data_IF_035095577738
#
_entry.id   IF_035095577738
#
_cell.length_a   1.000
_cell.length_b   1.000
_cell.length_c   1.000
_cell.angle_alpha   90.00
_cell.angle_beta   90.00
_cell.angle_gamma   90.00
#
_symmetry.space_group_name_H-M   'P 1'
#
loop_
_entity.id
_entity.type
_entity.pdbx_description
1 polymer ?
#
# COMPACT_ATOMS: atom_id res chain seq x y z
N UNK A 1 28.53 -46.21 -16.36
CA UNK A 1 30.04 -46.68 -16.06
C UNK A 1 30.66 -44.76 -17.00
N UNK A 2 30.70 -44.39 -16.41
CA UNK A 2 31.93 -42.86 -16.25
C UNK A 2 32.17 -42.60 -14.95
N UNK A 3 33.03 -43.43 -14.07
CA UNK A 3 33.86 -42.84 -13.11
C UNK A 3 33.99 -41.63 -12.77
N UNK A 4 34.33 -40.49 -12.56
CA UNK A 4 34.98 -39.85 -12.67
C UNK A 4 35.97 -39.45 -11.31
N UNK A 5 37.25 -40.20 -11.01
CA UNK A 5 38.00 -39.47 -9.87
C UNK A 5 38.55 -38.21 -9.87
N UNK A 6 38.09 -37.77 -9.05
CA UNK A 6 38.97 -36.53 -8.49
C UNK A 6 40.26 -36.12 -7.54
N UNK A 7 40.80 -37.17 -8.01
CA UNK A 7 42.58 -37.09 -7.09
C UNK A 7 42.78 -35.82 -6.79
N UNK A 8 42.43 -35.53 -5.36
CA UNK A 8 43.10 -34.49 -5.02
C UNK A 8 44.33 -35.15 -4.37
N UNK A 9 45.49 -34.94 -4.69
CA UNK A 9 47.05 -35.26 -4.87
C UNK A 9 47.43 -33.96 -3.34
N UNK A 10 47.33 -34.68 -2.21
CA UNK A 10 47.63 -34.73 -0.94
C UNK A 10 48.88 -35.61 -0.58
N UNK A 11 50.05 -34.78 -1.20
CA UNK A 11 51.13 -35.70 -1.03
C UNK A 11 51.51 -35.72 0.61
N UNK A 12 51.19 -36.92 1.24
CA UNK A 12 51.75 -37.17 2.57
C UNK A 12 50.90 -38.77 2.73
N UNK A 13 52.13 -39.49 3.14
CA UNK A 13 52.05 -41.70 3.13
C UNK A 13 50.78 -41.29 4.84
N UNK A 14 49.78 -41.42 4.54
CA UNK A 14 48.78 -42.14 5.52
C UNK A 14 47.99 -43.03 4.43
N UNK A 15 48.17 -44.45 5.45
CA UNK A 15 47.56 -45.35 4.69
C UNK A 15 45.65 -45.37 4.70
N UNK A 16 45.68 -44.90 3.23
CA UNK A 16 43.94 -44.40 2.73
C UNK A 16 43.08 -45.64 3.37
N UNK A 17 42.36 -45.87 4.70
CA UNK A 17 41.60 -47.08 4.27
C UNK A 17 40.40 -46.68 3.60
N UNK A 18 40.14 -47.57 2.33
CA UNK A 18 38.87 -47.23 1.84
C UNK A 18 37.21 -47.39 2.62
N UNK A 19 37.28 -47.86 3.76
CA UNK A 19 36.05 -47.79 3.97
C UNK A 19 35.46 -46.34 4.70
N UNK A 20 36.28 -45.56 4.21
CA UNK A 20 36.19 -43.87 4.44
C UNK A 20 35.39 -43.28 3.31
N UNK A 21 35.26 -44.15 2.32
CA UNK A 21 34.76 -43.19 1.46
C UNK A 21 33.31 -43.72 1.62
N UNK A 22 32.50 -43.16 2.20
CA UNK A 22 31.31 -43.48 2.41
C UNK A 22 30.95 -42.60 0.86
N UNK A 23 30.25 -43.93 0.32
CA UNK A 23 30.04 -43.71 -0.55
C UNK A 23 28.67 -42.27 -0.88
N UNK A 24 29.59 -41.55 -1.75
CA UNK A 24 28.58 -40.31 -1.71
C UNK A 24 27.91 -40.61 -2.54
N UNK A 25 26.68 -40.43 -2.27
CA UNK A 25 25.38 -41.08 -2.78
C UNK A 25 24.55 -40.03 -3.90
N UNK A 26 24.29 -40.13 -5.16
CA UNK A 26 23.81 -39.05 -5.91
C UNK A 26 22.78 -38.69 -5.07
N UNK A 27 21.84 -39.33 -4.35
CA UNK A 27 20.89 -38.62 -3.29
C UNK A 27 21.71 -37.18 -2.25
N UNK A 28 22.78 -37.63 -1.51
CA UNK A 28 23.58 -36.66 -0.86
C UNK A 28 23.65 -35.23 -1.28
N UNK A 29 24.55 -35.88 -2.86
CA UNK A 29 24.83 -34.38 -3.36
C UNK A 29 23.78 -33.74 -4.11
N UNK A 30 22.42 -34.58 -4.40
CA UNK A 30 21.72 -33.44 -4.90
C UNK A 30 20.43 -32.89 -3.62
N UNK A 31 21.21 -33.43 -2.71
CA UNK A 31 20.38 -32.80 -1.14
C UNK A 31 21.38 -31.74 -0.88
N UNK A 32 22.58 -32.01 -0.44
CA UNK A 32 23.67 -30.54 -0.85
C UNK A 32 23.47 -29.35 -1.89
N UNK A 33 23.22 -30.00 -2.63
CA UNK A 33 23.08 -28.77 -3.62
C UNK A 33 21.82 -28.06 -4.20
N UNK A 34 20.69 -28.39 -3.10
CA UNK A 34 19.35 -27.69 -3.05
C UNK A 34 19.18 -26.95 -2.13
N UNK A 35 19.90 -27.52 -0.55
CA UNK A 35 20.15 -26.86 0.29
C UNK A 35 21.15 -25.66 0.29
N UNK A 36 22.40 -25.68 -0.56
CA UNK A 36 23.26 -24.90 -0.80
C UNK A 36 22.09 -23.56 -1.70
N UNK A 37 21.37 -24.04 -2.71
CA UNK A 37 20.57 -23.14 -3.50
C UNK A 37 19.85 -22.70 -2.78
N UNK A 38 19.02 -22.92 -1.65
CA UNK A 38 18.03 -22.61 -0.72
C UNK A 38 19.01 -21.37 0.13
N UNK A 39 19.97 -21.84 0.56
CA UNK A 39 20.79 -20.83 1.44
C UNK A 39 20.90 -19.90 0.68
N UNK A 40 21.62 -19.88 -0.56
CA UNK A 40 21.76 -18.60 -1.48
C UNK A 40 20.71 -17.36 -1.55
N UNK A 41 19.23 -18.38 -2.12
CA UNK A 41 17.91 -17.49 -2.09
C UNK A 41 17.45 -17.03 -1.13
N UNK A 42 17.82 -17.79 0.34
CA UNK A 42 17.47 -16.47 1.26
C UNK A 42 18.40 -15.28 1.73
N UNK A 43 19.39 -15.83 1.39
CA UNK A 43 21.02 -14.78 1.80
C UNK A 43 20.49 -13.69 0.56
N UNK A 44 20.17 -13.97 -0.26
CA UNK A 44 19.68 -13.46 -1.15
C UNK A 44 18.97 -11.64 -0.87
N UNK A 45 17.54 -12.55 -0.81
CA UNK A 45 16.39 -11.99 -0.52
C UNK A 45 16.42 -10.77 0.91
N UNK A 46 16.95 -12.02 2.00
CA UNK A 46 17.76 -11.08 3.43
C UNK A 46 18.60 -10.07 3.15
N UNK A 47 19.19 -9.69 1.84
CA UNK A 47 20.21 -8.98 1.50
C UNK A 47 19.59 -7.44 0.58
N UNK A 48 18.45 -8.00 0.14
CA UNK A 48 17.86 -7.51 -0.46
C UNK A 48 17.07 -6.34 0.13
N UNK A 49 15.96 -6.86 0.87
CA UNK A 49 15.54 -6.23 2.33
C UNK A 49 16.29 -5.53 2.74
N UNK A 50 17.29 -6.02 3.89
CA UNK A 50 18.50 -4.99 4.45
C UNK A 50 18.96 -3.60 3.59
N UNK A 51 18.95 -3.71 2.38
CA UNK A 51 19.04 -2.86 1.58
C UNK A 51 17.91 -1.73 1.55
N UNK A 52 16.97 -2.18 1.45
CA UNK A 52 15.97 -1.25 0.99
C UNK A 52 15.61 -0.69 2.46
N UNK A 53 15.99 -1.13 4.03
CA UNK A 53 15.57 -1.02 5.21
C UNK A 53 16.93 -0.19 5.24
N UNK A 54 18.39 -0.16 4.99
CA UNK A 54 18.99 0.84 5.12
C UNK A 54 18.57 2.09 4.40
N UNK A 55 18.48 1.68 3.12
CA UNK A 55 17.91 3.40 2.21
C UNK A 55 17.02 3.96 2.85
N UNK A 56 15.67 3.44 3.54
CA UNK A 56 14.73 3.78 4.60
C UNK A 56 15.58 4.49 5.74
N UNK A 57 16.28 3.98 6.39
CA UNK A 57 17.29 4.96 7.55
C UNK A 57 18.25 6.18 7.06
N UNK A 58 18.83 5.98 5.93
CA UNK A 58 19.59 6.75 5.41
C UNK A 58 18.44 8.43 4.79
N UNK A 59 17.33 7.66 4.74
CA UNK A 59 16.41 9.08 4.16
C UNK A 59 15.56 9.15 5.11
N UNK A 60 16.06 8.52 6.29
CA UNK A 60 15.02 8.99 7.91
C UNK A 60 13.75 9.12 7.38
N UNK A 61 12.98 8.23 6.30
CA UNK A 61 11.87 7.96 6.25
C UNK A 61 11.12 6.82 6.29
N UNK A 62 10.15 6.82 6.80
CA UNK A 62 9.18 4.98 6.61
C UNK A 62 8.68 5.17 5.59
N UNK A 63 7.89 3.67 4.94
CA UNK A 63 7.27 3.57 3.51
C UNK A 63 6.14 3.99 4.00
N UNK A 64 5.22 4.52 4.88
CA UNK A 64 4.34 5.06 4.57
C UNK A 64 4.30 6.83 5.10
N UNK A 65 5.37 7.19 5.28
CA UNK A 65 5.81 8.84 5.04
C UNK A 65 6.38 8.97 3.50
N UNK A 66 7.01 7.92 2.64
CA UNK A 66 7.31 7.95 1.78
C UNK A 66 6.18 8.01 0.88
N UNK A 67 4.99 7.91 1.00
CA UNK A 67 3.83 7.23 0.77
C UNK A 67 3.23 8.77 0.30
N UNK A 68 2.78 9.33 1.60
CA UNK A 68 2.61 10.36 2.16
C UNK A 68 3.04 11.49 1.04
N UNK A 69 4.70 11.44 1.29
CA UNK A 69 5.18 12.83 0.66
C UNK A 69 5.06 12.33 -1.12
N UNK A 70 4.99 11.36 -1.28
CA UNK A 70 4.69 10.97 -2.80
C UNK A 70 4.03 11.91 -3.18
N UNK A 71 2.89 11.60 -2.48
CA UNK A 71 1.48 12.00 -3.05
C UNK A 71 1.66 13.98 -2.96
N UNK A 72 2.07 14.13 -2.11
CA UNK A 72 2.46 15.85 -1.40
C UNK A 72 2.71 16.16 -2.83
N UNK A 73 4.08 15.67 -3.06
CA UNK A 73 4.93 16.10 -4.68
C UNK A 73 3.83 16.09 -5.69
N UNK A 74 3.14 15.01 -5.85
CA UNK A 74 2.17 15.22 -7.02
C UNK A 74 1.21 16.12 -6.80
N UNK A 75 0.48 16.51 -5.76
CA UNK A 75 -0.57 17.25 -5.58
C UNK A 75 0.12 19.02 -5.73
N UNK A 76 1.65 18.88 -5.60
CA UNK A 76 1.92 20.04 -5.59
C UNK A 76 2.61 20.55 -7.34
N UNK A 77 3.34 19.73 -7.95
CA UNK A 77 3.17 19.52 -9.27
C UNK A 77 1.66 20.36 -10.27
N UNK A 78 1.21 19.56 -9.37
CA UNK A 78 -0.33 19.80 -9.94
C UNK A 78 -1.00 21.19 -10.19
N UNK A 79 -0.98 21.34 -9.17
CA UNK A 79 -1.04 22.94 -8.43
C UNK A 79 -0.13 23.93 -8.90
N UNK A 80 1.07 23.78 -8.76
CA UNK A 80 1.93 25.23 -9.26
C UNK A 80 2.86 25.35 -7.99
N UNK A 81 2.29 24.95 -6.54
CA UNK A 81 2.44 25.11 -5.81
C UNK A 81 4.31 24.82 -5.33
N UNK A 82 4.87 25.33 -4.34
CA UNK A 82 6.91 25.36 -3.65
C UNK A 82 6.46 24.43 -3.30
N UNK A 83 7.93 23.68 -3.82
CA UNK A 83 8.28 22.10 -3.74
C UNK A 83 8.60 22.57 -1.84
N UNK A 84 7.73 21.43 -1.12
CA UNK A 84 8.07 21.39 0.25
C UNK A 84 8.80 20.47 0.68
N UNK A 85 9.84 20.67 1.26
CA UNK A 85 11.12 19.90 1.87
C UNK A 85 10.34 18.67 3.37
N UNK A 86 10.98 17.68 3.20
CA UNK A 86 10.41 16.69 3.74
C UNK A 86 10.95 16.82 5.63
N UNK A 87 10.39 17.36 6.09
CA UNK A 87 10.48 17.85 7.72
C UNK A 87 11.49 16.89 8.33
N UNK A 88 11.81 15.61 8.37
CA UNK A 88 13.16 15.10 9.38
C UNK A 88 14.22 14.64 8.45
N UNK A 89 14.44 14.72 7.47
CA UNK A 89 15.60 14.63 6.65
C UNK A 89 16.78 15.84 7.28
N UNK A 90 17.37 15.42 8.17
CA UNK A 90 18.80 16.53 8.44
C UNK A 90 19.79 16.02 8.31
N UNK A 91 20.09 14.97 7.12
CA UNK A 91 21.13 14.92 6.15
C UNK A 91 21.84 13.69 6.56
N UNK A 92 22.19 12.50 5.41
CA UNK A 92 22.49 11.09 5.75
C UNK A 92 23.24 10.40 6.91
N UNK A 93 24.14 11.35 7.44
CA UNK A 93 24.94 11.06 8.40
C UNK A 93 23.89 11.42 10.01
N UNK A 94 23.45 12.31 9.88
CA UNK A 94 22.85 12.28 10.91
C UNK A 94 21.31 11.44 11.24
N UNK A 95 20.99 10.77 9.91
CA UNK A 95 19.37 10.07 10.07
C UNK A 95 19.97 8.66 9.96
N UNK A 96 21.46 8.42 9.72
CA UNK A 96 21.97 7.21 10.44
C UNK A 96 22.01 7.14 11.88
N UNK A 97 22.69 7.92 12.21
CA UNK A 97 23.08 8.06 13.53
C UNK A 97 22.10 7.73 14.45
N UNK A 98 20.81 8.80 14.32
CA UNK A 98 19.87 8.29 15.12
C UNK A 98 19.32 6.83 15.46
N UNK A 99 19.58 5.94 14.51
CA UNK A 99 19.14 4.63 14.88
C UNK A 99 20.51 4.15 15.07
N UNK A 100 21.51 4.30 14.80
CA UNK A 100 22.71 2.95 15.53
C UNK A 100 23.40 3.69 16.01
N UNK A 101 23.38 5.20 16.82
CA UNK A 101 24.27 5.85 17.83
C UNK A 101 24.43 6.11 18.95
N UNK A 102 23.06 6.35 19.54
CA UNK A 102 22.44 6.20 20.67
C UNK A 102 22.24 5.28 21.66
N UNK A 103 22.87 4.20 21.35
CA UNK A 103 22.77 3.03 22.14
C UNK A 103 22.23 2.13 21.81
N UNK A 104 21.56 1.43 22.86
CA UNK A 104 20.56 0.02 22.70
C UNK A 104 19.05 0.57 22.08
N UNK A 105 18.57 1.88 21.93
CA UNK A 105 17.39 2.26 21.57
C UNK A 105 17.79 3.79 20.55
N UNK A 106 17.07 3.44 19.66
CA UNK A 106 17.18 4.91 18.77
C UNK A 106 16.97 6.08 19.57
N UNK A 107 17.76 7.03 18.96
CA UNK A 107 16.89 8.36 19.44
C UNK A 107 16.05 8.92 19.17
N UNK A 108 14.72 9.09 20.51
CA UNK A 108 13.90 10.03 20.43
C UNK A 108 12.66 8.55 21.33
N UNK A 109 11.34 9.43 21.66
CA UNK A 109 10.85 8.73 22.14
C UNK A 109 9.39 7.95 21.35
N UNK A 110 9.48 8.48 20.32
CA UNK A 110 8.40 7.69 19.45
C UNK A 110 7.37 8.80 19.17
N UNK A 111 7.46 9.81 19.67
CA UNK A 111 6.23 10.86 19.55
C UNK A 111 7.36 12.36 18.77
N UNK A 112 8.22 12.84 19.51
CA UNK A 112 9.27 13.75 19.21
C UNK A 112 9.87 13.11 18.83
N UNK A 113 10.68 14.09 17.27
CA UNK A 113 11.87 13.51 16.54
C UNK A 113 11.92 15.03 16.23
N UNK A 114 14.02 15.19 15.70
CA UNK A 114 14.17 16.50 15.28
C UNK A 114 13.87 16.77 13.92
N UNK A 115 13.25 17.82 13.72
CA UNK A 115 12.96 18.39 12.51
C UNK A 115 13.76 19.19 11.93
N UNK A 116 14.21 19.61 11.00
CA UNK A 116 14.52 20.39 9.93
C UNK A 116 13.95 21.92 10.38
N UNK A 117 14.80 23.12 10.38
CA UNK A 117 14.69 23.93 10.61
C UNK A 117 13.03 24.92 10.25
N UNK A 118 12.24 25.87 10.50
CA UNK A 118 10.86 26.04 10.04
C UNK A 118 10.38 24.89 10.04
N UNK A 119 9.71 23.35 10.21
CA UNK A 119 9.07 22.79 10.46
C UNK A 119 8.94 22.02 11.52
N UNK A 120 7.69 21.42 12.00
CA UNK A 120 7.07 20.97 12.96
C UNK A 120 6.78 18.76 12.91
N UNK A 121 7.04 18.75 14.30
CA UNK A 121 6.43 17.52 14.10
C UNK A 121 5.21 16.81 13.73
N UNK A 122 4.44 18.05 13.61
CA UNK A 122 3.25 17.44 12.98
C UNK A 122 2.91 18.75 11.59
N UNK A 123 4.09 18.57 11.27
CA UNK A 123 3.71 18.87 10.04
C UNK A 123 3.21 17.97 9.22
N UNK A 124 3.66 16.92 8.77
CA UNK A 124 3.07 15.65 8.08
C UNK A 124 1.82 15.55 8.03
N UNK A 125 1.51 15.17 9.34
CA UNK A 125 0.33 15.30 9.90
C UNK A 125 -0.78 16.14 9.08
N UNK A 126 -0.60 17.72 8.95
CA UNK A 126 -0.85 18.57 8.31
C UNK A 126 -1.24 18.66 7.22
N UNK A 127 -0.13 18.11 6.36
CA UNK A 127 -0.14 17.61 5.28
C UNK A 127 -1.36 16.35 4.75
N UNK A 128 -1.24 15.65 5.42
CA UNK A 128 -1.93 14.51 5.75
C UNK A 128 -3.48 14.80 5.47
N UNK A 129 -3.95 15.98 6.52
CA UNK A 129 -5.44 16.35 6.22
C UNK A 129 -5.61 17.30 5.14
N UNK A 130 -4.60 17.90 4.81
CA UNK A 130 -5.07 18.88 3.58
C UNK A 130 -5.54 17.89 2.07
N UNK A 131 -4.27 17.09 2.02
CA UNK A 131 -4.79 15.78 0.99
C UNK A 131 -5.87 15.25 1.40
N UNK A 132 -6.16 14.82 2.42
CA UNK A 132 -7.38 14.05 2.36
C UNK A 132 -8.56 15.22 2.27
N UNK A 133 -9.08 16.94 2.45
CA UNK A 133 -9.81 17.66 1.92
C UNK A 133 -9.75 17.38 0.46
N UNK A 134 -8.53 17.93 0.46
CA UNK A 134 -8.41 17.68 -1.52
C UNK A 134 -9.59 16.32 -2.34
N UNK A 135 -9.04 15.17 -1.58
CA UNK A 135 -9.35 14.04 -1.99
C UNK A 135 -11.16 14.12 -1.83
N UNK A 136 -11.42 15.10 -0.59
CA UNK A 136 -12.97 14.82 -0.61
C UNK A 136 -13.58 16.05 -1.41
N UNK A 137 -13.02 17.34 -1.81
CA UNK A 137 -13.73 18.12 -2.81
C UNK A 137 -13.35 17.66 -3.72
N UNK A 138 -12.52 17.18 -4.65
CA UNK A 138 -13.01 16.18 -6.02
C UNK A 138 -13.77 15.42 -5.52
N UNK A 139 -14.46 14.76 -4.64
CA UNK A 139 -15.27 13.72 -4.35
C UNK A 139 -16.70 14.09 -5.90
N UNK A 140 -17.79 13.04 -5.98
CA UNK A 140 -18.97 13.36 -6.75
C UNK A 140 -19.86 12.37 -6.08
N UNK A 141 -21.42 12.99 -6.22
CA UNK A 141 -22.09 13.12 -6.00
C UNK A 141 -22.88 12.22 -6.66
N UNK A 142 -23.50 10.76 -6.63
CA UNK A 142 -24.16 9.70 -7.59
C UNK A 142 -25.48 9.48 -6.61
N UNK A 143 -26.63 9.24 -7.67
CA UNK A 143 -27.98 9.02 -7.42
C UNK A 143 -28.04 7.64 -7.91
N UNK A 144 -28.54 6.40 -6.98
CA UNK A 144 -28.83 5.11 -7.40
C UNK A 144 -30.48 5.30 -8.26
N UNK A 145 -30.30 4.55 -9.08
CA UNK A 145 -31.40 4.72 -10.17
C UNK A 145 -31.71 3.21 -9.85
N UNK A 146 -30.96 2.18 -9.95
CA UNK A 146 -31.62 0.57 -9.69
C UNK A 146 -31.05 0.20 -8.30
N UNK A 147 -32.09 -0.41 -8.01
CA UNK A 147 -31.84 -1.48 -6.72
C UNK A 147 -30.58 -2.54 -7.11
N UNK A 148 -30.02 -2.54 -6.08
CA UNK A 148 -28.51 -3.91 -6.25
C UNK A 148 -28.64 -4.02 -4.77
N UNK A 149 -29.40 -5.15 -4.69
CA UNK A 149 -29.16 -6.07 -3.21
C UNK A 149 -28.33 -7.37 -2.76
N UNK A 150 -27.72 -7.48 -4.24
CA UNK A 150 -27.08 -8.84 -4.81
C UNK A 150 -25.33 -8.26 -5.13
N UNK A 151 -25.19 -7.15 -4.91
CA UNK A 151 -24.24 -6.98 -5.36
C UNK A 151 -22.78 -7.99 -4.86
N UNK A 152 -22.81 -8.76 -4.50
CA UNK A 152 -21.76 -9.88 -4.03
C UNK A 152 -21.96 -10.89 -5.12
N UNK A 153 -22.99 -11.55 -5.34
CA UNK A 153 -23.17 -12.64 -6.31
C UNK A 153 -22.84 -12.76 -7.81
N UNK A 154 -21.94 -13.21 -8.39
CA UNK A 154 -21.04 -12.98 -9.91
C UNK A 154 -21.95 -13.30 -10.95
N UNK A 155 -23.12 -14.22 -10.69
CA UNK A 155 -23.63 -14.74 -11.39
C UNK A 155 -24.94 -13.96 -11.93
N UNK A 156 -25.45 -13.34 -10.84
CA UNK A 156 -26.40 -12.30 -11.27
C UNK A 156 -26.03 -10.52 -11.38
N UNK A 157 -24.58 -10.57 -11.19
CA UNK A 157 -24.10 -9.39 -12.14
C UNK A 157 -23.66 -9.53 -13.40
N UNK A 158 -23.40 -10.75 -13.76
CA UNK A 158 -23.24 -11.60 -14.93
C UNK A 158 -24.17 -11.34 -16.04
N UNK A 159 -25.31 -11.67 -15.55
CA UNK A 159 -26.81 -11.92 -15.89
C UNK A 159 -27.47 -10.45 -16.54
N UNK A 160 -27.02 -9.16 -15.50
CA UNK A 160 -27.11 -7.98 -15.53
C UNK A 160 -26.57 -6.93 -16.27
N UNK A 161 -25.74 -7.37 -16.11
CA UNK A 161 -24.40 -6.32 -16.81
C UNK A 161 -23.28 -6.63 -17.89
N UNK A 162 -23.64 -8.32 -18.24
CA UNK A 162 -22.71 -8.65 -19.01
C UNK A 162 -21.12 -8.89 -18.26
N UNK A 163 -20.57 -10.21 -18.96
CA UNK A 163 -19.21 -10.33 -18.72
C UNK A 163 -18.08 -9.17 -18.40
N UNK A 164 -18.30 -8.14 -19.45
CA UNK A 164 -17.31 -6.94 -18.84
C UNK A 164 -17.27 -6.30 -17.79
N UNK A 165 -18.25 -6.46 -17.37
CA UNK A 165 -18.33 -5.94 -15.81
C UNK A 165 -18.27 -6.75 -14.88
N UNK A 166 -18.25 -7.89 -14.93
CA UNK A 166 -17.56 -9.16 -13.66
C UNK A 166 -16.55 -9.45 -13.99
N UNK A 167 -15.91 -9.08 -15.16
CA UNK A 167 -14.48 -9.69 -15.42
C UNK A 167 -13.91 -8.32 -14.51
N UNK A 168 -14.05 -7.17 -14.64
CA UNK A 168 -13.96 -6.08 -14.21
C UNK A 168 -14.29 -6.06 -12.99
N UNK A 169 -14.09 -6.42 -12.10
CA UNK A 169 -14.79 -6.48 -10.82
C UNK A 169 -13.45 -6.27 -9.84
N UNK A 170 -13.28 -5.40 -8.75
CA UNK A 170 -12.64 -5.24 -7.82
C UNK A 170 -12.44 -6.73 -6.98
N UNK A 171 -11.03 -7.24 -7.03
CA UNK A 171 -11.34 -8.45 -6.06
C UNK A 171 -9.68 -8.47 -5.11
N UNK A 172 -8.94 -7.51 -5.23
CA UNK A 172 -7.92 -7.29 -4.53
C UNK A 172 -7.78 -6.73 -3.12
N UNK A 173 -8.60 -5.80 -3.45
CA UNK A 173 -9.15 -5.11 -1.99
C UNK A 173 -9.91 -5.30 -1.30
N UNK A 174 -9.59 -5.29 -0.07
CA UNK A 174 -10.24 -5.15 1.17
C UNK A 174 -11.74 -4.31 1.41
N UNK A 175 -12.07 -4.45 0.55
CA UNK A 175 -13.46 -3.29 0.53
C UNK A 175 -14.53 -3.19 0.08
N UNK A 176 -15.70 -3.61 1.00
CA UNK A 176 -16.69 -4.53 1.02
C UNK A 176 -17.66 -4.76 -0.55
N UNK A 177 -18.55 -4.87 -0.53
CA UNK A 177 -19.77 -4.35 -1.83
C UNK A 177 -20.74 -4.28 -1.17
N UNK A 178 -21.56 -3.22 -1.28
CA UNK A 178 -23.00 -2.63 -0.65
C UNK A 178 -23.74 -3.08 -1.21
N UNK A 179 -24.99 -3.39 -1.02
CA UNK A 179 -26.17 -3.15 -1.52
C UNK A 179 -27.23 -2.13 -1.21
N UNK A 180 -27.62 -1.44 -2.46
CA UNK A 180 -27.76 -0.21 -2.40
C UNK A 180 -29.40 -0.40 -3.28
N UNK A 181 -29.65 1.29 -2.33
CA UNK A 181 -31.42 0.69 -2.53
C UNK A 181 -31.38 2.63 -3.82
N UNK A 182 -32.89 2.51 -4.66
CA UNK A 182 -33.35 3.11 -5.10
C UNK A 182 -33.59 4.71 -4.15
N UNK A 183 -33.17 5.73 -5.22
CA UNK A 183 -33.24 7.07 -3.97
C UNK A 183 -31.87 7.23 -3.02
N UNK A 184 -30.86 6.36 -2.61
CA UNK A 184 -29.93 6.87 -2.39
C UNK A 184 -29.01 7.73 -2.92
N UNK A 185 -28.43 8.53 -2.23
CA UNK A 185 -27.06 9.44 -2.71
C UNK A 185 -26.15 9.20 -2.35
N UNK A 186 -24.92 8.57 -2.69
CA UNK A 186 -23.66 8.30 -2.79
C UNK A 186 -22.58 9.17 -2.94
N UNK A 187 -21.46 9.55 -2.07
CA UNK A 187 -20.18 10.42 -2.60
C UNK A 187 -19.25 9.48 -2.47
N UNK A 188 -18.83 9.61 -4.23
CA UNK A 188 -17.68 8.35 -4.43
C UNK A 188 -16.54 9.07 -4.53
N UNK A 189 -15.48 8.63 -4.04
CA UNK A 189 -14.26 9.30 -3.76
C UNK A 189 -13.33 8.22 -5.19
N UNK A 190 -13.55 7.08 -5.47
CA UNK A 190 -12.74 6.55 -6.03
C UNK A 190 -13.79 5.10 -7.38
N UNK A 191 -13.29 5.38 -8.31
CA UNK A 191 -14.12 4.17 -9.80
C UNK A 191 -13.36 4.61 -10.48
N UNK A 192 -13.96 3.37 -11.76
CA UNK A 192 -13.41 2.72 -12.35
C UNK A 192 -13.98 2.65 -13.86
N UNK A 193 -14.12 2.39 -15.02
CA UNK A 193 -14.52 2.21 -15.83
C UNK A 193 -16.34 1.46 -15.62
N UNK A 194 -16.24 0.60 -14.97
CA UNK A 194 -17.66 -0.19 -14.59
C UNK A 194 -17.92 -0.16 -13.20
N UNK A 195 -17.26 -0.12 -12.26
CA UNK A 195 -17.63 0.04 -10.53
C UNK A 195 -16.80 1.27 -9.85
N UNK A 196 -17.65 1.76 -9.14
CA UNK A 196 -17.41 3.17 -7.99
C UNK A 196 -17.83 2.79 -6.96
N UNK A 197 -16.78 3.25 -5.97
CA UNK A 197 -16.85 2.99 -4.64
C UNK A 197 -16.98 4.37 -4.06
N UNK A 198 -17.95 4.19 -3.00
CA UNK A 198 -18.45 5.43 -2.00
C UNK A 198 -18.85 5.17 -1.11
N UNK A 199 -19.39 6.63 -0.40
CA UNK A 199 -19.87 6.51 1.21
C UNK A 199 -21.63 6.73 1.40
N UNK A 200 -22.35 6.30 1.76
CA UNK A 200 -23.72 6.69 1.64
C UNK A 200 -23.92 8.19 2.25
N UNK A 201 -24.55 9.45 1.66
CA UNK A 201 -24.54 10.43 2.78
C UNK A 201 -26.16 10.52 2.70
N UNK A 202 -26.95 9.97 1.84
CA UNK A 202 -28.47 10.17 2.14
C UNK A 202 -29.41 9.23 1.59
N UNK A 203 -30.17 8.18 2.81
CA UNK A 203 -30.66 9.69 3.71
C UNK A 203 -29.50 8.81 4.90
N UNK A 204 -29.49 9.75 5.56
CA UNK A 204 -28.57 9.69 6.92
C UNK A 204 -28.41 8.40 7.39
N UNK A 205 -27.23 7.45 7.81
CA UNK A 205 -27.87 6.30 8.46
C UNK A 205 -28.02 6.39 10.18
N UNK A 206 -29.13 5.71 10.01
CA UNK A 206 -29.76 6.07 11.83
C UNK A 206 -28.99 5.64 12.62
N UNK A 207 -27.77 4.40 12.38
CA UNK A 207 -26.65 4.03 12.16
C UNK A 207 -25.37 4.57 12.20
N UNK A 208 -24.62 4.84 13.30
CA UNK A 208 -22.91 5.41 13.46
C UNK A 208 -22.41 4.96 12.35
N UNK A 209 -22.37 3.27 12.22
CA UNK A 209 -21.46 2.60 10.61
C UNK A 209 -21.98 3.38 9.40
N UNK A 210 -20.76 4.24 8.94
CA UNK A 210 -20.82 4.23 7.56
C UNK A 210 -20.96 3.41 6.91
N UNK A 211 -21.67 3.51 6.02
CA UNK A 211 -21.89 2.43 5.03
C UNK A 211 -21.12 2.89 3.45
N UNK A 212 -19.73 2.08 3.59
CA UNK A 212 -19.36 2.08 2.40
C UNK A 212 -18.29 1.19 1.62
N UNK A 213 -18.36 1.34 0.26
CA UNK A 213 -18.07 0.17 -0.78
C UNK A 213 -18.61 0.56 -1.88
N UNK A 214 -18.31 -0.87 -2.62
CA UNK A 214 -18.20 -0.87 -4.39
C UNK A 214 -19.42 -1.47 -5.02
N UNK A 215 -19.90 -0.75 -5.50
CA UNK A 215 -21.15 -0.77 -6.44
C UNK A 215 -21.17 -0.49 -8.22
N UNK A 216 -22.07 -1.43 -9.06
CA UNK A 216 -21.81 -0.76 -10.18
C UNK A 216 -22.16 0.90 -10.95
N UNK A 217 -21.33 1.23 -11.98
CA UNK A 217 -21.17 2.47 -12.29
C UNK A 217 -22.46 2.53 -12.87
N UNK A 218 -23.25 1.31 -13.61
CA UNK A 218 -24.51 1.49 -14.12
C UNK A 218 -25.75 1.89 -13.37
N UNK A 219 -26.13 1.06 -11.92
CA UNK A 219 -26.63 1.70 -11.40
C UNK A 219 -27.07 3.17 -10.63
N UNK A 220 -26.19 3.62 -10.96
CA UNK A 220 -26.16 4.93 -10.41
C UNK A 220 -25.83 5.87 -11.43
N UNK A 221 -26.26 7.55 -11.09
CA UNK A 221 -26.29 8.13 -12.08
C UNK A 221 -25.62 9.64 -11.49
N UNK A 222 -25.15 10.42 -11.95
CA UNK A 222 -24.47 11.29 -11.51
C UNK A 222 -25.61 12.74 -11.14
N UNK A 223 -25.46 13.07 -10.25
CA UNK A 223 -26.56 13.64 -9.29
C UNK A 223 -26.00 15.40 -9.07
N UNK A 224 -26.95 16.01 -10.49
CA UNK A 224 -27.00 17.23 -10.76
C UNK A 224 -27.91 18.44 -9.43
N UNK A 225 -26.98 19.05 -8.57
CA UNK A 225 -27.64 19.32 -7.74
C UNK A 225 -27.81 21.12 -8.38
N UNK A 226 -29.49 21.44 -8.61
CA UNK A 226 -29.92 22.88 -9.44
C UNK A 226 -29.97 23.04 -8.07
N UNK A 227 -29.57 23.43 -7.68
CA UNK A 227 -29.78 24.60 -6.19
C UNK A 227 -28.34 24.78 -5.69
N UNK A 228 -27.83 25.80 -6.20
CA UNK A 228 -26.68 26.63 -5.70
C UNK A 228 -26.85 28.12 -5.56
N UNK A 229 -28.07 28.35 -5.20
CA UNK A 229 -28.49 29.84 -4.98
C UNK A 229 -29.62 29.63 -3.62
N UNK A 230 -29.80 30.58 -2.88
CA UNK A 230 -30.25 30.46 -1.62
C UNK A 230 -29.60 29.68 -0.41
N UNK A 231 -29.00 30.07 0.10
CA UNK A 231 -28.93 29.49 1.66
C UNK A 231 -27.68 30.51 2.34
N UNK A 232 -27.28 31.87 1.78
CA UNK A 232 -26.36 32.71 2.41
C UNK A 232 -26.61 33.96 3.48
N UNK A 233 -28.26 34.29 3.50
CA UNK A 233 -28.86 35.27 3.81
C UNK A 233 -29.16 34.93 4.86
N UNK A 234 -28.53 34.27 6.02
CA UNK A 234 -29.01 34.60 7.99
C UNK A 234 -28.48 34.36 8.72
N UNK A 235 -27.76 35.74 8.55
CA UNK A 235 -26.92 35.90 9.85
C UNK A 235 -26.73 37.92 10.16
N UNK A 236 -27.90 38.08 10.48
CA UNK A 236 -27.95 39.68 10.90
C UNK A 236 -29.34 40.23 11.38
N UNK A 237 -29.07 39.47 13.06
CA UNK A 237 -29.85 40.23 13.88
C UNK A 237 -29.44 40.43 15.58
#
# INVERSE_FOLDING_TARGET
MYDTYLVLTAQDDYPINPQYFEHLSFKNIMCAVVNFAFALAVNVALSLLLFIQMKAVIKNKTQIEGFIYDKMMLSQILNDDAKASYPYDLGWWENFSQVFFYGPKPKGNGIWYDTIMGTDNFTLSYIQKMLKSEKISCSRKYEVISDEKEVSNIFKILLKYGLRVTWNRPCCNSEDFIAVETGEIYLVNKGTKHWIYGERIHPPSASLVKIKGWFPRKSARFYFNESSSEDDDEDNT
#
